data_IF_484580319951
#
_entry.id   IF_484580319951
#
_cell.length_a   1.000
_cell.length_b   1.000
_cell.length_c   1.000
_cell.angle_alpha   90.00
_cell.angle_beta   90.00
_cell.angle_gamma   90.00
#
_symmetry.space_group_name_H-M   'P 1'
#
loop_
_entity.id
_entity.type
_entity.pdbx_description
1 polymer ?
#
# COMPACT_ATOMS: atom_id res chain seq x y z
N UNK A 1 36.46 26.73 -48.28
CA UNK A 1 34.92 26.39 -48.37
C UNK A 1 34.84 25.28 -47.15
N UNK A 2 35.27 24.26 -47.67
CA UNK A 2 34.83 22.98 -45.98
C UNK A 2 35.19 23.86 -44.81
N UNK A 3 35.56 24.19 -44.24
CA UNK A 3 35.56 24.87 -42.77
C UNK A 3 34.41 24.99 -42.38
N UNK A 4 33.66 26.00 -43.05
CA UNK A 4 32.10 26.98 -43.48
C UNK A 4 31.08 25.63 -42.86
N UNK A 5 31.06 24.58 -44.03
CA UNK A 5 30.22 23.60 -43.93
C UNK A 5 30.23 23.06 -43.02
N UNK A 6 31.21 22.62 -41.90
CA UNK A 6 31.85 21.58 -40.95
C UNK A 6 30.86 22.43 -39.87
N UNK A 7 31.02 23.58 -39.40
CA UNK A 7 30.47 24.41 -38.60
C UNK A 7 29.01 24.78 -38.27
N UNK A 8 28.51 24.57 -39.98
CA UNK A 8 27.15 25.01 -40.02
C UNK A 8 26.47 23.32 -39.85
N UNK A 9 26.85 22.60 -40.25
CA UNK A 9 26.93 21.15 -39.83
C UNK A 9 26.42 20.85 -38.22
N UNK A 10 27.64 21.48 -36.99
CA UNK A 10 27.52 21.28 -35.86
C UNK A 10 26.43 21.95 -35.32
N UNK A 11 26.17 23.25 -35.66
CA UNK A 11 25.34 23.73 -35.25
C UNK A 11 23.61 23.27 -35.38
N UNK A 12 23.28 22.26 -36.28
CA UNK A 12 21.90 21.67 -36.29
C UNK A 12 21.76 20.58 -34.93
N UNK A 13 23.51 20.30 -34.96
CA UNK A 13 23.18 19.01 -33.89
C UNK A 13 22.74 19.91 -32.72
N UNK A 14 22.97 21.00 -32.44
CA UNK A 14 23.01 21.53 -30.68
C UNK A 14 21.16 22.06 -30.48
N UNK A 15 21.08 22.37 -31.60
CA UNK A 15 19.01 22.50 -31.60
C UNK A 15 17.92 20.95 -31.27
N UNK A 16 18.90 19.28 -31.21
CA UNK A 16 18.28 18.51 -31.65
C UNK A 16 17.82 18.42 -29.93
N UNK A 17 18.15 18.91 -28.58
CA UNK A 17 17.90 18.51 -27.14
C UNK A 17 17.01 20.18 -26.97
N UNK A 18 15.94 19.86 -27.55
CA UNK A 18 14.54 20.33 -26.78
C UNK A 18 14.06 19.31 -25.93
N UNK A 19 14.23 19.67 -24.72
CA UNK A 19 13.64 19.20 -23.25
C UNK A 19 12.25 19.27 -23.74
N UNK A 20 11.57 18.06 -23.98
CA UNK A 20 9.84 18.03 -24.12
C UNK A 20 9.79 17.98 -22.61
N UNK A 21 8.99 18.99 -22.24
CA UNK A 21 8.24 19.66 -21.06
C UNK A 21 7.31 19.11 -21.42
N UNK A 22 7.39 17.56 -20.06
CA UNK A 22 6.18 16.85 -19.92
C UNK A 22 5.41 17.97 -19.33
N UNK A 23 4.42 18.41 -19.74
CA UNK A 23 3.03 18.93 -19.32
C UNK A 23 2.26 18.24 -18.59
N UNK A 24 2.87 18.30 -17.21
CA UNK A 24 1.98 17.70 -16.04
C UNK A 24 0.81 18.12 -16.10
N UNK A 25 0.25 17.49 -16.42
CA UNK A 25 -1.45 17.81 -16.64
C UNK A 25 -2.12 18.34 -14.53
N UNK A 26 -2.93 19.21 -14.95
CA UNK A 26 -2.95 19.55 -13.91
C UNK A 26 -4.02 18.54 -12.63
N UNK A 27 -4.18 18.18 -11.78
CA UNK A 27 -5.00 17.18 -10.85
C UNK A 27 -5.98 17.62 -11.27
N UNK A 28 -6.79 18.83 -11.22
CA UNK A 28 -8.54 19.28 -12.29
C UNK A 28 -8.75 18.75 -13.50
N UNK A 29 -7.88 18.61 -14.46
CA UNK A 29 -7.53 18.56 -15.93
C UNK A 29 -7.71 16.69 -15.91
N UNK A 30 -7.06 15.95 -14.96
CA UNK A 30 -7.63 14.64 -15.21
C UNK A 30 -8.69 14.06 -14.89
N UNK A 31 -9.22 14.90 -13.36
CA UNK A 31 -10.42 14.44 -12.80
C UNK A 31 -11.42 15.02 -13.69
N UNK A 32 -12.50 14.02 -14.09
CA UNK A 32 -13.65 14.46 -14.89
C UNK A 32 -14.80 14.62 -13.86
N UNK A 33 -14.48 14.78 -12.66
CA UNK A 33 -15.56 14.88 -11.57
C UNK A 33 -17.03 15.51 -11.91
N UNK A 34 -16.80 16.56 -12.61
CA UNK A 34 -18.04 17.26 -12.95
C UNK A 34 -19.32 16.33 -13.86
N UNK A 35 -18.91 15.17 -14.57
CA UNK A 35 -19.39 13.95 -15.01
C UNK A 35 -20.34 13.42 -14.20
N UNK A 36 -19.19 13.37 -12.96
CA UNK A 36 -20.68 12.14 -12.05
C UNK A 36 -21.20 13.27 -11.10
N UNK A 37 -23.00 12.65 -11.16
CA UNK A 37 -23.96 13.35 -10.29
C UNK A 37 -23.34 12.92 -8.56
N UNK A 38 -23.89 14.01 -7.75
CA UNK A 38 -23.10 14.32 -6.79
C UNK A 38 -21.64 13.57 -6.08
N UNK A 39 -20.85 13.59 -7.06
CA UNK A 39 -19.93 13.70 -6.53
C UNK A 39 -18.71 14.51 -5.58
N UNK A 40 -19.31 15.78 -5.48
CA UNK A 40 -19.01 16.83 -4.36
C UNK A 40 -19.12 16.54 -2.95
N UNK A 41 -20.68 15.20 -2.89
CA UNK A 41 -21.06 14.39 -1.46
C UNK A 41 -20.42 13.59 -0.89
N UNK A 42 -19.73 13.34 -2.02
CA UNK A 42 -18.70 11.58 -1.84
C UNK A 42 -17.86 12.33 -1.12
N UNK A 43 -16.98 11.84 0.48
CA UNK A 43 -16.06 12.10 1.27
C UNK A 43 -14.82 11.34 0.46
N UNK A 44 -13.79 11.94 0.61
CA UNK A 44 -12.48 11.87 0.04
C UNK A 44 -11.52 11.97 1.01
N UNK A 45 -10.99 10.13 1.98
CA UNK A 45 -10.33 10.63 2.71
C UNK A 45 -8.84 10.95 2.64
N UNK A 46 -8.48 11.76 3.53
CA UNK A 46 -6.84 12.09 2.82
C UNK A 46 -5.90 11.29 3.64
N UNK A 47 -4.28 11.16 3.14
CA UNK A 47 -3.82 10.15 3.61
C UNK A 47 -3.66 9.70 5.40
N UNK A 48 -3.91 10.99 6.02
CA UNK A 48 -4.26 11.08 7.70
C UNK A 48 -5.07 10.06 8.36
N UNK A 49 -6.32 10.31 7.71
CA UNK A 49 -7.63 10.33 7.89
C UNK A 49 -7.46 8.29 7.17
N UNK A 50 -7.05 7.66 6.19
CA UNK A 50 -6.72 6.24 5.82
C UNK A 50 -5.79 5.52 7.26
N UNK A 51 -5.25 5.95 7.07
CA UNK A 51 -3.82 5.39 7.91
C UNK A 51 -4.38 5.75 9.67
N UNK A 52 -5.03 6.41 10.29
CA UNK A 52 -5.27 6.86 11.57
C UNK A 52 -5.84 5.61 12.45
N UNK A 53 -5.22 5.44 13.54
CA UNK A 53 -5.60 4.14 14.31
C UNK A 53 -6.06 5.32 15.72
N UNK A 54 -7.24 4.87 16.51
CA UNK A 54 -7.53 5.19 17.53
C UNK A 54 -6.69 3.72 18.90
N UNK A 55 -7.05 4.62 20.10
CA UNK A 55 -6.13 4.00 20.82
C UNK A 55 -6.01 2.54 21.04
N UNK A 56 -7.31 1.82 21.40
CA UNK A 56 -7.84 1.00 21.09
C UNK A 56 -6.87 -0.34 20.01
N UNK A 57 -7.02 -0.02 18.89
CA UNK A 57 -5.37 -0.03 18.15
C UNK A 57 -4.20 -0.07 18.07
N UNK A 58 -4.23 0.67 18.90
CA UNK A 58 -2.27 0.95 19.03
C UNK A 58 -2.21 0.27 20.31
N UNK A 59 -3.04 0.42 21.15
CA UNK A 59 -3.01 -1.12 22.76
C UNK A 59 -3.01 -2.22 22.13
N UNK A 60 -3.29 -2.56 21.07
CA UNK A 60 -3.68 -4.18 20.33
C UNK A 60 -2.38 -4.20 20.08
N UNK A 61 -2.04 -3.17 18.68
CA UNK A 61 -0.61 -3.58 18.72
C UNK A 61 0.61 -3.69 19.26
N UNK A 62 0.46 -2.57 20.27
CA UNK A 62 2.19 -2.77 21.83
C UNK A 62 1.36 -3.94 22.12
N UNK A 63 0.49 -4.70 22.26
CA UNK A 63 0.02 -5.86 23.44
C UNK A 63 0.53 -7.08 22.63
N UNK A 64 0.27 -7.14 20.95
CA UNK A 64 0.70 -8.30 20.45
C UNK A 64 2.37 -8.29 20.50
N UNK A 65 3.57 -7.35 20.64
CA UNK A 65 4.44 -8.10 20.73
C UNK A 65 5.24 -7.62 22.32
N UNK A 66 4.05 -7.94 22.82
CA UNK A 66 4.68 -7.86 24.59
C UNK A 66 5.61 -9.21 25.21
N UNK A 67 6.90 -8.93 25.18
CA UNK A 67 7.53 -10.53 25.77
C UNK A 67 8.57 -10.30 24.39
N UNK A 68 8.47 -10.17 23.37
CA UNK A 68 9.11 -10.74 22.29
C UNK A 68 10.70 -9.35 21.87
N UNK A 69 11.66 -9.85 22.05
CA UNK A 69 12.59 -8.79 21.88
C UNK A 69 13.29 -9.31 20.46
N UNK A 70 13.55 -10.03 19.68
CA UNK A 70 13.54 -10.34 18.08
C UNK A 70 12.76 -9.73 16.97
N UNK A 71 13.16 -8.35 16.41
CA UNK A 71 12.32 -7.56 15.65
C UNK A 71 11.47 -8.42 14.83
N UNK A 72 12.20 -9.63 14.41
CA UNK A 72 11.18 -10.66 12.75
C UNK A 72 10.20 -10.99 13.81
N UNK A 73 10.49 -11.50 15.30
CA UNK A 73 9.44 -12.48 15.58
C UNK A 73 8.26 -11.41 16.33
N UNK A 74 8.39 -10.38 16.36
CA UNK A 74 7.77 -9.11 16.57
C UNK A 74 6.70 -8.98 15.48
N UNK A 75 7.40 -8.76 14.93
CA UNK A 75 6.52 -8.59 12.95
C UNK A 75 5.55 -10.09 13.29
N UNK A 76 6.14 -11.03 13.05
CA UNK A 76 5.31 -12.38 13.03
C UNK A 76 4.30 -12.57 14.39
N UNK A 77 4.57 -12.13 15.29
CA UNK A 77 3.67 -11.81 16.56
C UNK A 77 2.10 -10.97 16.14
N UNK A 78 2.93 -9.50 15.52
CA UNK A 78 1.54 -8.56 15.15
C UNK A 78 1.02 -9.27 14.13
N UNK A 79 1.36 -9.91 12.74
CA UNK A 79 0.63 -10.57 11.77
C UNK A 79 -0.08 -11.75 12.57
N UNK A 80 0.60 -12.60 13.11
CA UNK A 80 -0.58 -13.46 14.26
C UNK A 80 -1.40 -13.20 15.18
N UNK A 81 -1.31 -12.07 15.75
CA UNK A 81 -2.04 -11.42 16.43
C UNK A 81 -3.53 -10.91 15.54
N UNK A 82 -3.04 -10.07 14.48
CA UNK A 82 -4.69 -10.15 13.58
C UNK A 82 -5.46 -11.40 12.79
N UNK A 83 -4.54 -12.51 12.70
CA UNK A 83 -5.17 -13.37 11.91
C UNK A 83 -5.89 -14.75 13.18
N UNK A 84 -5.37 -14.47 14.40
CA UNK A 84 -5.90 -15.60 15.48
C UNK A 84 -6.99 -15.44 15.99
N UNK A 85 -7.62 -16.61 16.12
CA UNK A 85 -9.41 -16.52 16.32
C UNK A 85 -9.58 -16.12 18.04
N UNK A 86 -8.49 -16.44 18.59
CA UNK A 86 -8.55 -15.95 20.12
C UNK A 86 -8.42 -14.83 20.40
N UNK A 87 -7.85 -13.79 19.53
CA UNK A 87 -7.30 -12.34 19.52
C UNK A 87 -8.22 -11.76 18.84
N UNK A 88 -7.93 -11.55 17.80
CA UNK A 88 -8.59 -10.87 16.74
C UNK A 88 -9.74 -11.25 16.17
N UNK A 89 -9.75 -12.00 15.23
CA UNK A 89 -10.45 -13.01 14.49
C UNK A 89 -10.89 -12.41 13.48
N UNK A 90 -10.12 -11.28 12.64
CA UNK A 90 -9.96 -11.05 11.34
C UNK A 90 -10.84 -11.82 10.56
N UNK A 91 -11.63 -11.31 10.02
CA UNK A 91 -12.54 -12.40 8.62
C UNK A 91 -12.30 -11.73 7.17
N UNK A 92 -11.79 -12.15 6.23
CA UNK A 92 -11.95 -11.73 4.82
C UNK A 92 -13.52 -11.42 3.95
N UNK A 93 -13.32 -10.34 3.76
CA UNK A 93 -14.45 -10.16 2.71
C UNK A 93 -14.07 -9.14 1.98
N UNK A 94 -14.43 -9.74 0.32
CA UNK A 94 -14.01 -8.86 -0.71
C UNK A 94 -14.66 -7.84 -0.90
N UNK A 95 -15.81 -7.07 -0.36
CA UNK A 95 -16.44 -5.91 -0.36
C UNK A 95 -16.34 -5.13 0.72
N UNK A 96 -15.50 -5.68 1.52
CA UNK A 96 -15.06 -5.00 3.17
C UNK A 96 -13.71 -4.06 2.46
N UNK A 97 -13.95 -2.77 1.95
CA UNK A 97 -13.12 -1.79 2.19
C UNK A 97 -13.20 -0.87 2.93
N UNK A 98 -11.92 -0.28 3.77
CA UNK A 98 -12.02 0.86 4.39
C UNK A 98 -10.91 1.15 5.28
N UNK A 99 -10.66 2.31 5.69
CA UNK A 99 -10.02 2.52 6.57
C UNK A 99 -8.96 1.91 7.68
N UNK A 100 -7.95 2.12 8.01
CA UNK A 100 -7.47 1.51 8.63
C UNK A 100 -8.18 1.16 10.11
N UNK A 101 -8.98 2.00 11.20
CA UNK A 101 -9.49 2.28 12.40
C UNK A 101 -11.33 1.33 12.09
N UNK A 102 -11.16 1.71 11.07
CA UNK A 102 -12.75 1.02 10.68
C UNK A 102 -12.53 -1.00 10.33
N UNK A 103 -11.45 -0.91 9.59
CA UNK A 103 -10.97 -2.30 9.46
C UNK A 103 -10.96 -2.65 10.81
N UNK A 104 -10.17 -2.30 11.70
CA UNK A 104 -9.78 -2.76 12.98
C UNK A 104 -11.15 -2.95 13.70
N UNK A 105 -12.07 -1.78 13.88
CA UNK A 105 -13.22 -1.91 14.43
C UNK A 105 -14.13 -3.35 13.77
N UNK A 106 -14.67 -3.24 12.49
CA UNK A 106 -15.39 -4.23 11.90
C UNK A 106 -14.96 -5.93 11.72
N UNK A 107 -13.27 -5.72 11.98
CA UNK A 107 -12.71 -7.16 11.83
C UNK A 107 -12.67 -7.53 11.04
N UNK A 108 -13.17 -7.15 9.63
CA UNK A 108 -13.11 -7.33 8.35
C UNK A 108 -12.46 -6.70 7.45
N UNK A 109 -12.30 -7.58 6.34
CA UNK A 109 -11.31 -6.37 5.15
C UNK A 109 -10.87 -7.64 4.05
N UNK A 110 -10.82 -6.95 2.71
CA UNK A 110 -10.33 -7.09 1.39
C UNK A 110 -9.04 -7.25 2.01
N UNK A 111 -7.85 -7.73 0.50
CA UNK A 111 -6.56 -7.23 0.39
C UNK A 111 -5.96 -6.00 0.76
N UNK A 112 -7.02 -4.97 0.44
CA UNK A 112 -6.26 -3.62 0.70
C UNK A 112 -6.76 -2.97 2.41
N UNK A 113 -7.74 -3.41 2.34
CA UNK A 113 -8.11 -2.57 3.53
C UNK A 113 -7.20 -3.27 4.63
N UNK A 114 -7.01 -4.54 4.57
CA UNK A 114 -6.10 -5.14 5.59
C UNK A 114 -4.57 -4.87 5.67
N UNK A 115 -3.85 -4.68 4.28
CA UNK A 115 -2.78 -4.13 4.29
C UNK A 115 -2.66 -2.65 4.56
N UNK A 116 -3.97 -1.75 4.61
CA UNK A 116 -4.02 -0.21 5.19
C UNK A 116 -4.25 -0.56 6.76
N UNK A 117 -4.75 -1.33 7.41
CA UNK A 117 -4.76 -1.37 8.86
C UNK A 117 -3.34 -1.96 9.08
N UNK A 118 -2.92 -3.09 8.22
CA UNK A 118 -1.38 -3.71 9.23
C UNK A 118 -0.34 -2.92 9.22
N UNK A 119 -0.19 -2.27 7.77
CA UNK A 119 0.59 -1.19 7.31
C UNK A 119 0.50 0.02 8.61
N UNK A 120 -0.70 0.64 9.25
CA UNK A 120 -0.78 1.60 10.37
C UNK A 120 -0.36 0.68 11.43
N UNK A 121 -0.68 -0.37 11.88
CA UNK A 121 -0.32 -1.00 13.16
C UNK A 121 0.92 -1.45 13.06
N UNK A 122 1.85 -1.54 11.71
CA UNK A 122 2.71 -1.81 12.10
C UNK A 122 3.99 -0.42 12.11
N UNK A 123 3.26 0.55 11.48
CA UNK A 123 4.42 1.80 11.84
C UNK A 123 3.89 2.86 13.25
N UNK A 124 2.79 2.32 13.86
CA UNK A 124 2.77 2.56 15.31
C UNK A 124 3.51 1.51 15.93
N UNK A 125 4.08 0.44 15.77
CA UNK A 125 5.06 -0.06 16.56
C UNK A 125 6.69 0.30 16.06
N UNK A 126 6.78 1.08 14.84
CA UNK A 126 8.32 2.00 14.95
C UNK A 126 8.52 1.03 13.73
N UNK A 127 8.08 0.02 13.40
CA UNK A 127 8.55 -0.75 11.84
C UNK A 127 8.75 0.19 10.56
N UNK A 128 9.37 -0.48 9.62
CA UNK A 128 9.17 0.19 8.73
C UNK A 128 8.30 -0.88 7.48
N UNK A 129 7.25 -0.12 6.60
CA UNK A 129 5.88 -0.67 5.74
C UNK A 129 6.03 0.14 4.77
N UNK A 130 5.56 -0.92 3.54
CA UNK A 130 5.74 -0.45 2.42
C UNK A 130 4.46 -1.17 1.31
N UNK A 131 3.75 -1.02 0.76
CA UNK A 131 2.72 -1.47 -0.02
C UNK A 131 3.57 -2.13 -1.20
N UNK A 132 3.41 -3.28 -1.64
CA UNK A 132 3.63 -4.17 -2.63
C UNK A 132 2.85 -4.36 -4.30
N UNK A 133 2.77 -3.78 -4.93
CA UNK A 133 1.74 -4.53 -6.26
C UNK A 133 2.44 -5.82 -6.54
N UNK A 134 1.53 -6.67 -6.58
CA UNK A 134 1.80 -8.17 -6.63
C UNK A 134 1.16 -8.54 -8.40
N UNK A 135 2.31 -8.70 -9.17
CA UNK A 135 1.52 -9.01 -10.85
C UNK A 135 1.17 -10.97 -10.23
N UNK A 136 -0.40 -10.41 -10.46
CA UNK A 136 -0.85 -11.58 -10.97
C UNK A 136 -1.35 -12.08 -12.40
N UNK A 137 -2.09 -13.20 -12.70
CA UNK A 137 -2.34 -13.35 -14.31
C UNK A 137 -3.59 -12.57 -13.97
N UNK A 138 -3.91 -11.72 -14.90
CA UNK A 138 -4.95 -11.27 -14.81
C UNK A 138 -6.60 -12.01 -14.43
N UNK A 139 -7.00 -12.27 -14.47
CA UNK A 139 -8.41 -12.95 -13.63
C UNK A 139 -9.70 -12.29 -13.60
N UNK A 140 -10.57 -12.40 -14.07
CA UNK A 140 -12.09 -11.76 -14.32
C UNK A 140 -12.90 -12.04 -13.66
N UNK A 141 -13.35 -11.36 -12.31
CA UNK A 141 -14.83 -11.59 -11.44
C UNK A 141 -15.80 -11.61 -12.00
N UNK A 142 -17.15 -11.92 -11.89
CA UNK A 142 -18.35 -11.38 -11.72
C UNK A 142 -19.07 -11.30 -11.15
N UNK A 143 -19.88 -10.22 -10.40
CA UNK A 143 -20.56 -9.71 -9.27
C UNK A 143 -21.74 -8.73 -9.42
N UNK A 144 -22.63 -8.66 -9.37
CA UNK A 144 -23.87 -8.32 -9.63
C UNK A 144 -24.00 -7.78 -11.06
N UNK A 145 -23.79 -8.41 -11.84
CA UNK A 145 -23.86 -8.04 -13.41
C UNK A 145 -22.57 -7.61 -13.82
N UNK A 146 -21.54 -6.90 -13.09
CA UNK A 146 -20.34 -6.18 -13.15
C UNK A 146 -19.23 -6.91 -13.57
N UNK A 147 -18.24 -7.06 -14.50
CA UNK A 147 -16.89 -7.65 -14.57
C UNK A 147 -15.61 -6.99 -13.80
N UNK A 148 -14.89 -7.57 -12.86
CA UNK A 148 -14.33 -6.80 -11.97
C UNK A 148 -12.71 -7.71 -12.75
N UNK A 149 -11.95 -6.34 -12.83
CA UNK A 149 -10.38 -7.04 -12.92
C UNK A 149 -9.69 -7.34 -11.97
N UNK A 150 -9.55 -8.24 -10.40
CA UNK A 150 -8.89 -8.99 -9.61
C UNK A 150 -7.61 -8.29 -9.80
N UNK A 151 -7.09 -7.71 -8.62
CA UNK A 151 -5.89 -7.09 -8.75
C UNK A 151 -5.23 -7.40 -7.24
N UNK A 152 -4.09 -7.71 -7.01
CA UNK A 152 -3.50 -7.85 -5.55
C UNK A 152 -2.45 -6.84 -4.90
N UNK A 153 -2.62 -6.44 -3.89
CA UNK A 153 -1.79 -5.72 -2.87
C UNK A 153 -1.09 -7.10 -1.69
N UNK A 154 0.32 -6.99 -1.39
CA UNK A 154 0.78 -6.99 -0.12
C UNK A 154 1.57 -6.06 0.44
N UNK A 155 2.04 -6.06 1.97
CA UNK A 155 2.76 -5.52 2.62
C UNK A 155 3.75 -6.13 3.00
N UNK A 156 5.04 -4.94 2.83
CA UNK A 156 6.36 -5.44 2.97
C UNK A 156 6.69 -4.77 4.49
N UNK A 157 6.69 -5.43 5.64
CA UNK A 157 7.23 -4.69 7.16
C UNK A 157 8.35 -4.91 7.28
N UNK A 158 9.11 -4.00 7.27
CA UNK A 158 10.90 -4.15 7.74
C UNK A 158 10.79 -3.97 9.28
N UNK A 159 12.42 -4.99 10.01
CA UNK A 159 12.34 -4.64 11.10
C UNK A 159 12.83 -2.81 11.22
N UNK A 160 12.50 -2.42 12.82
CA UNK A 160 13.00 -0.97 13.45
C UNK A 160 14.83 -0.96 12.14
N UNK A 161 14.87 0.26 11.71
CA UNK A 161 16.36 0.24 11.67
C UNK A 161 16.72 0.98 12.49
N UNK A 162 18.39 0.49 12.70
CA UNK A 162 18.80 0.80 13.85
C UNK A 162 20.20 1.10 12.40
N UNK A 163 20.61 2.26 12.86
CA UNK A 163 21.53 2.77 11.58
C UNK A 163 22.83 1.73 11.00
N UNK A 164 23.16 0.73 12.36
CA UNK A 164 24.31 0.03 11.91
C UNK A 164 23.89 -1.35 11.06
N UNK A 165 22.25 -1.55 11.04
CA UNK A 165 21.41 -2.96 10.33
C UNK A 165 21.21 -2.23 9.31
N UNK A 166 21.36 -1.48 8.61
CA UNK A 166 21.03 -1.00 6.76
C UNK A 166 21.14 -2.19 5.85
N UNK A 167 22.61 -2.54 5.88
CA UNK A 167 23.07 -3.18 5.36
C UNK A 167 23.00 -4.71 4.93
N UNK A 168 22.42 -5.34 6.22
CA UNK A 168 22.35 -6.83 5.98
C UNK A 168 20.87 -7.37 6.03
N UNK A 169 19.95 -6.54 6.01
CA UNK A 169 18.98 -6.89 5.97
C UNK A 169 17.96 -6.09 5.01
N UNK A 170 18.45 -6.72 3.84
CA UNK A 170 17.59 -5.92 2.70
C UNK A 170 16.24 -6.65 2.33
N UNK A 171 16.30 -8.19 2.68
CA UNK A 171 14.59 -9.43 3.09
C UNK A 171 14.03 -8.77 4.01
N UNK A 172 12.66 -7.89 3.90
CA UNK A 172 11.34 -7.44 4.79
C UNK A 172 10.78 -8.72 4.99
N UNK A 173 9.81 -8.92 5.86
CA UNK A 173 9.45 -9.85 6.13
C UNK A 173 7.99 -9.53 5.23
N UNK A 174 7.70 -10.36 3.89
CA UNK A 174 6.18 -10.45 2.94
C UNK A 174 5.05 -10.87 3.63
N UNK A 175 3.91 -10.19 4.08
CA UNK A 175 3.22 -11.19 4.67
C UNK A 175 1.94 -11.31 3.27
N UNK A 176 1.94 -12.42 2.81
CA UNK A 176 1.23 -12.73 1.77
C UNK A 176 -0.23 -13.03 2.88
N UNK A 177 -1.45 -11.80 3.01
CA UNK A 177 -2.54 -12.14 3.25
C UNK A 177 -3.61 -13.43 2.92
N UNK A 178 -3.25 -13.46 1.01
CA UNK A 178 -4.13 -14.19 0.52
C UNK A 178 -3.97 -15.58 1.31
N UNK A 179 -3.01 -16.10 0.95
CA UNK A 179 -2.28 -17.20 1.27
C UNK A 179 -3.00 -17.71 3.38
N UNK A 180 -3.01 -16.80 4.18
CA UNK A 180 -3.35 -16.85 5.54
C UNK A 180 -4.93 -16.79 5.71
N UNK A 181 -5.50 -15.89 4.86
CA UNK A 181 -7.18 -16.07 4.62
C UNK A 181 -7.91 -17.46 3.82
N UNK A 182 -7.17 -17.91 2.87
CA UNK A 182 -7.22 -19.27 2.75
C UNK A 182 -7.26 -20.55 3.12
N UNK A 183 -6.18 -20.91 4.12
CA UNK A 183 -6.28 -21.36 5.23
C UNK A 183 -6.89 -21.63 6.21
N UNK A 184 -8.30 -20.90 6.58
CA UNK A 184 -9.22 -20.61 7.49
C UNK A 184 -10.37 -21.60 6.90
N UNK A 185 -10.41 -21.65 5.96
CA UNK A 185 -11.68 -22.65 5.58
C UNK A 185 -11.49 -23.75 5.01
#
# INVERSE_FOLDING_TARGET
MFKYLFIGLLSVFLVACQSFEMTLLRPNEVFADKNFIGFEQVPIENSHEIFRLQEDAKLFAKASIVGVRDPQEQIKALVSAIFKRSDFNLLYRADANSVAQTTFENRSANCLSLSIMTYALARELGFGARFQHIEIPEYWTRREGQRLLNSHINLQILPKQNRAFVELTRQGFEVDFDAQAIKKH
#
